data_IF_660125835395
#
_entry.id   IF_660125835395
#
_cell.length_a   1.000
_cell.length_b   1.000
_cell.length_c   1.000
_cell.angle_alpha   90.00
_cell.angle_beta   90.00
_cell.angle_gamma   90.00
#
_symmetry.space_group_name_H-M   'P 1'
#
loop_
_entity.id
_entity.type
_entity.pdbx_description
1 polymer ?
#
# COMPACT_ATOMS: atom_id res chain seq x y z
N UNK A 1 9.32 -2.07 -22.34
CA UNK A 1 8.97 -1.20 -21.14
C UNK A 1 8.74 -2.43 -20.15
N UNK A 2 9.42 -2.78 -18.91
CA UNK A 2 8.80 -4.32 -18.16
C UNK A 2 7.36 -3.63 -17.51
N UNK A 3 6.14 -3.74 -17.88
CA UNK A 3 4.89 -3.60 -16.97
C UNK A 3 5.48 -3.52 -15.33
N UNK A 4 5.43 -2.65 -14.48
CA UNK A 4 5.10 -2.46 -13.03
C UNK A 4 4.28 -3.54 -12.01
N UNK A 5 4.53 -4.92 -11.70
CA UNK A 5 3.71 -5.62 -11.12
C UNK A 5 3.72 -5.35 -9.42
N UNK A 6 2.69 -5.51 -9.19
CA UNK A 6 2.33 -5.46 -7.76
C UNK A 6 3.16 -6.54 -7.24
N UNK A 7 3.60 -6.45 -5.65
CA UNK A 7 3.96 -7.44 -4.83
C UNK A 7 2.66 -8.44 -4.19
N UNK A 8 2.71 -9.24 -3.71
CA UNK A 8 1.62 -10.30 -2.99
C UNK A 8 1.02 -9.13 -2.37
N UNK A 9 1.71 -8.45 -1.70
CA UNK A 9 1.20 -7.88 -0.56
C UNK A 9 0.64 -6.19 -1.12
N UNK A 10 1.13 -5.66 -2.13
CA UNK A 10 0.81 -4.75 -2.65
C UNK A 10 -0.68 -5.06 -3.43
N UNK A 11 -1.39 -6.77 -3.93
CA UNK A 11 -2.49 -6.96 -4.46
C UNK A 11 -3.39 -6.96 -3.25
N UNK A 12 -2.96 -7.52 -2.43
CA UNK A 12 -4.03 -7.20 -0.79
C UNK A 12 -4.49 -6.04 -0.45
N UNK A 13 -3.10 -5.11 -0.57
CA UNK A 13 -3.81 -3.73 0.02
C UNK A 13 -4.57 -3.09 -0.76
N UNK A 14 -4.04 -3.13 -2.34
CA UNK A 14 -5.32 -2.93 -3.60
C UNK A 14 -6.64 -3.54 -3.31
N UNK A 15 -6.95 -4.71 -3.04
CA UNK A 15 -7.87 -5.84 -2.72
C UNK A 15 -8.65 -5.15 -1.88
N UNK A 16 -8.18 -4.78 -0.75
CA UNK A 16 -8.80 -4.57 0.45
C UNK A 16 -9.25 -2.79 0.55
N UNK A 17 -8.30 -2.00 0.27
CA UNK A 17 -8.70 -0.72 -0.86
C UNK A 17 -10.33 -0.49 -1.21
N UNK A 18 -10.59 -1.81 -2.19
CA UNK A 18 -11.95 -1.73 -2.78
C UNK A 18 -12.99 -2.13 -1.68
N UNK A 19 -12.68 -2.54 -1.04
CA UNK A 19 -13.74 -3.16 -0.43
C UNK A 19 -13.81 -2.19 0.69
N UNK A 20 -13.30 -1.38 1.09
CA UNK A 20 -13.28 -0.30 1.91
C UNK A 20 -13.88 1.17 1.71
N UNK A 21 -14.15 0.61 0.07
CA UNK A 21 -13.63 2.18 -0.53
C UNK A 21 -12.88 3.18 0.00
N UNK A 22 -11.39 3.09 -0.10
CA UNK A 22 -10.75 3.94 0.46
C UNK A 22 -9.64 4.09 -0.56
N UNK A 23 -9.24 5.38 -1.15
CA UNK A 23 -7.67 5.69 -1.94
C UNK A 23 -7.13 4.88 -1.34
N UNK A 24 -5.72 4.66 -2.65
CA UNK A 24 -4.25 4.65 -1.87
C UNK A 24 -3.62 6.23 -1.57
N UNK A 25 -4.63 7.39 -1.52
CA UNK A 25 -4.20 8.96 -1.45
C UNK A 25 -4.48 8.70 0.19
N UNK A 26 -5.62 8.35 0.16
CA UNK A 26 -6.40 8.24 1.70
C UNK A 26 -5.27 7.51 2.61
N UNK A 27 -5.37 6.55 2.32
CA UNK A 27 -4.06 5.56 3.09
C UNK A 27 -2.71 6.02 3.08
N UNK A 28 -1.79 6.69 2.53
CA UNK A 28 -0.61 7.07 2.35
C UNK A 28 -0.68 8.33 3.19
N UNK A 29 -2.37 9.49 3.42
CA UNK A 29 -2.24 10.33 4.00
C UNK A 29 -2.19 9.62 5.87
N UNK A 30 -2.99 8.95 5.99
CA UNK A 30 -3.27 8.43 7.16
C UNK A 30 -2.00 7.63 7.69
N UNK A 31 -1.08 7.13 6.69
CA UNK A 31 -0.09 6.48 7.16
C UNK A 31 1.09 7.49 7.76
N UNK A 32 0.87 8.75 6.83
CA UNK A 32 1.48 9.60 7.26
C UNK A 32 3.12 9.49 6.13
N UNK A 33 2.34 9.02 5.08
CA UNK A 33 3.61 9.20 3.98
C UNK A 33 3.07 9.52 2.70
N UNK A 34 3.92 9.56 1.72
CA UNK A 34 3.16 10.01 0.05
C UNK A 34 2.50 9.00 -0.47
N UNK A 35 1.56 9.20 -0.93
CA UNK A 35 0.92 8.22 -2.24
C UNK A 35 2.22 7.90 -3.76
N UNK A 36 3.21 8.44 -4.24
CA UNK A 36 4.35 7.90 -4.41
C UNK A 36 5.00 7.35 -3.44
N UNK A 37 5.26 7.08 -2.37
CA UNK A 37 6.14 6.19 -1.40
C UNK A 37 4.99 4.97 -1.68
N UNK A 38 4.14 5.37 -0.78
CA UNK A 38 3.42 4.16 -0.97
C UNK A 38 3.16 3.21 -1.98
N UNK A 39 3.15 3.72 -3.41
CA UNK A 39 3.28 3.15 -4.80
C UNK A 39 4.35 2.47 -4.54
N UNK A 40 5.76 3.19 -4.96
CA UNK A 40 6.59 2.38 -4.36
C UNK A 40 7.00 1.35 -3.35
N UNK A 41 6.37 1.06 -2.15
CA UNK A 41 6.41 0.23 -1.64
C UNK A 41 5.54 -0.96 -2.46
N UNK A 42 4.32 -0.99 -2.76
CA UNK A 42 3.45 -1.90 -3.41
C UNK A 42 3.95 -2.69 -4.39
N UNK A 43 4.69 -1.62 -5.36
CA UNK A 43 5.65 -2.20 -6.15
C UNK A 43 7.16 -2.99 -5.84
N UNK A 44 7.31 -3.06 -4.51
CA UNK A 44 8.75 -3.29 -4.09
C UNK A 44 9.85 -2.49 -4.44
N UNK A 45 10.11 -1.43 -4.52
CA UNK A 45 11.19 -0.61 -5.12
C UNK A 45 11.28 0.02 -3.26
N UNK A 46 10.71 -0.04 -2.74
CA UNK A 46 11.42 0.14 -1.15
C UNK A 46 10.22 -0.71 -0.47
N UNK A 47 11.22 -1.36 1.12
CA UNK A 47 10.96 -2.32 1.60
C UNK A 47 9.53 -1.51 2.49
N UNK A 48 9.43 -0.35 2.99
CA UNK A 48 8.45 -0.03 3.48
C UNK A 48 8.31 -0.28 5.25
N UNK A 49 9.54 -1.02 5.59
CA UNK A 49 9.33 -1.53 6.81
C UNK A 49 8.54 -0.53 8.11
N UNK A 50 8.70 0.35 8.32
CA UNK A 50 8.10 1.91 8.82
C UNK A 50 6.59 1.47 8.66
N UNK A 51 6.21 1.59 7.48
CA UNK A 51 4.95 1.63 7.29
C UNK A 51 4.16 0.46 6.89
N UNK A 52 4.63 -0.51 6.62
CA UNK A 52 3.75 -1.94 6.68
C UNK A 52 2.83 -2.30 7.49
N UNK A 53 3.45 -2.09 9.11
CA UNK A 53 2.22 -2.29 9.97
C UNK A 53 1.39 -1.86 10.27
N UNK A 54 1.88 -0.29 9.94
CA UNK A 54 0.51 0.75 10.23
C UNK A 54 -0.26 0.36 8.78
N UNK A 55 -0.03 0.07 8.08
CA UNK A 55 -0.82 -0.45 6.40
C UNK A 55 -1.53 -1.09 7.08
N UNK A 56 -1.19 -2.60 7.23
CA UNK A 56 -2.00 -4.01 7.93
C UNK A 56 -2.57 -3.72 9.18
N UNK A 57 -2.88 -2.64 9.84
CA UNK A 57 -3.26 -2.13 10.71
C UNK A 57 -4.60 -1.21 10.32
N UNK A 58 -4.41 -0.65 9.71
CA UNK A 58 -5.91 0.68 8.70
C UNK A 58 -6.42 -0.44 8.20
N UNK A 59 -5.68 -1.52 6.97
CA UNK A 59 -6.44 -2.17 6.59
C UNK A 59 -7.21 -3.53 7.21
N UNK A 60 -7.30 -3.86 8.27
CA UNK A 60 -6.88 -4.92 9.04
C UNK A 60 -6.52 -6.25 7.83
N UNK A 61 -5.45 -5.92 7.30
CA UNK A 61 -4.85 -7.41 7.18
C UNK A 61 -3.67 -8.00 7.58
N UNK A 62 -3.92 -9.18 8.37
CA UNK A 62 -3.16 -10.56 9.11
C UNK A 62 -2.45 -10.91 7.83
#
# INVERSE_FOLDING_TARGET
>A
MKKRRLTPFGDKVKERLIQMNMTQKTLAETVGTSNVYLSMILYGERSGEKYIDAIKEILDLK
#
